data_IF_420778193111
#
_entry.id   IF_420778193111
#
_cell.length_a   1.000
_cell.length_b   1.000
_cell.length_c   1.000
_cell.angle_alpha   90.00
_cell.angle_beta   90.00
_cell.angle_gamma   90.00
#
_symmetry.space_group_name_H-M   'P 1'
#
loop_
_entity.id
_entity.type
_entity.pdbx_description
1 polymer ?
#
# COMPACT_ATOMS: atom_id res chain seq x y z
N UNK A 1 25.94 7.58 3.71
CA UNK A 1 25.56 5.84 3.44
C UNK A 1 24.65 4.85 3.83
N UNK A 2 23.85 5.36 4.56
CA UNK A 2 22.83 5.02 5.52
C UNK A 2 21.26 5.32 4.25
N UNK A 3 21.33 5.97 3.44
CA UNK A 3 20.11 6.11 2.20
C UNK A 3 19.96 4.96 1.27
N UNK A 4 21.16 4.33 0.84
CA UNK A 4 20.78 3.61 0.04
C UNK A 4 20.09 2.06 0.26
N UNK A 5 21.00 1.51 1.52
CA UNK A 5 21.24 0.36 2.06
C UNK A 5 19.54 -0.32 2.16
N UNK A 6 18.39 1.26 2.55
CA UNK A 6 17.19 0.44 2.86
C UNK A 6 16.55 -0.06 1.37
N UNK A 7 16.61 1.44 0.17
CA UNK A 7 15.77 1.03 -1.11
C UNK A 7 16.58 0.23 -2.09
N UNK A 8 17.56 -0.12 -2.16
CA UNK A 8 18.02 -1.31 -2.29
C UNK A 8 17.70 -3.40 -1.75
N UNK A 9 17.90 -3.29 -0.29
CA UNK A 9 16.73 -4.16 0.38
C UNK A 9 15.69 -4.34 -0.21
N UNK A 10 14.55 -2.96 -0.47
CA UNK A 10 13.62 -2.97 -0.59
C UNK A 10 13.19 -3.15 -2.36
N UNK A 11 14.38 -3.02 -2.87
CA UNK A 11 14.17 -3.63 -4.67
C UNK A 11 14.36 -4.90 -4.42
N UNK A 12 15.39 -5.63 -3.33
CA UNK A 12 15.22 -7.05 -3.77
C UNK A 12 14.00 -7.62 -3.18
N UNK A 13 13.26 -7.14 -1.89
CA UNK A 13 11.92 -7.76 -1.45
C UNK A 13 10.95 -7.33 -2.34
N UNK A 14 10.83 -6.32 -3.54
CA UNK A 14 10.03 -6.21 -4.27
C UNK A 14 10.00 -6.92 -5.35
N UNK A 15 10.91 -7.05 -5.90
CA UNK A 15 11.51 -8.02 -7.43
C UNK A 15 10.92 -9.37 -7.18
N UNK A 16 9.89 -9.93 -5.65
CA UNK A 16 9.73 -11.63 -5.90
C UNK A 16 8.23 -11.21 -5.36
N UNK A 17 7.78 -9.97 -4.99
CA UNK A 17 6.45 -9.85 -5.07
C UNK A 17 5.19 -9.60 -5.83
N UNK A 18 4.56 -9.81 -6.32
CA UNK A 18 3.58 -9.40 -7.32
C UNK A 18 2.54 -8.66 -6.75
N UNK A 19 2.85 -7.89 -5.13
CA UNK A 19 1.85 -7.49 -4.87
C UNK A 19 2.54 -6.37 -3.81
N UNK A 20 2.01 -5.24 -3.47
CA UNK A 20 2.53 -4.28 -2.95
C UNK A 20 1.61 -3.50 -2.37
N UNK A 21 1.55 -2.98 -1.01
CA UNK A 21 0.85 -1.89 -0.28
C UNK A 21 1.36 -0.55 -0.40
N UNK A 22 0.90 0.02 -1.12
CA UNK A 22 0.76 1.83 -0.85
C UNK A 22 0.30 2.63 -0.03
N UNK A 23 1.20 3.42 0.61
CA UNK A 23 0.80 4.71 1.72
C UNK A 23 1.23 5.71 1.80
N UNK A 24 0.51 7.10 2.37
CA UNK A 24 1.03 8.41 2.36
C UNK A 24 2.72 7.91 3.07
N UNK A 25 2.47 7.96 4.40
CA UNK A 25 4.00 8.29 4.88
C UNK A 25 4.60 7.13 4.91
N UNK A 26 6.03 7.57 5.18
CA UNK A 26 7.50 6.48 5.39
C UNK A 26 7.00 5.49 6.08
N UNK A 27 6.67 6.22 7.46
CA UNK A 27 5.93 5.53 8.88
C UNK A 27 5.13 4.27 8.72
N UNK A 28 4.15 4.51 7.72
CA UNK A 28 2.88 3.49 7.62
C UNK A 28 3.78 2.62 6.83
N UNK A 29 4.58 2.69 5.59
CA UNK A 29 5.52 1.96 4.87
C UNK A 29 6.03 1.14 6.21
N UNK A 30 6.97 1.34 6.54
CA UNK A 30 7.81 0.45 7.60
C UNK A 30 7.16 -0.18 8.71
N UNK A 31 5.92 0.52 9.04
CA UNK A 31 4.89 -0.60 10.07
C UNK A 31 4.08 -1.93 9.46
N UNK A 32 3.94 -1.48 8.22
CA UNK A 32 3.83 -3.03 6.82
C UNK A 32 4.75 -3.44 6.94
N UNK A 33 6.18 -3.23 6.59
CA UNK A 33 7.26 -3.95 6.63
C UNK A 33 7.41 -4.89 8.02
N UNK A 34 6.96 -4.38 8.96
CA UNK A 34 7.56 -5.29 10.25
C UNK A 34 6.56 -5.74 10.55
N UNK A 35 5.37 -6.19 9.95
CA UNK A 35 4.31 -7.30 10.12
C UNK A 35 4.34 -8.07 8.89
N UNK A 36 5.46 -8.15 8.06
CA UNK A 36 5.66 -8.67 6.94
C UNK A 36 5.12 -8.29 5.65
N UNK A 37 4.10 -7.11 5.05
CA UNK A 37 3.62 -6.68 4.40
C UNK A 37 4.75 -5.34 3.54
N UNK A 38 4.93 -6.15 2.30
CA UNK A 38 5.62 -5.07 1.00
C UNK A 38 4.91 -4.14 1.12
N UNK A 39 5.49 -2.95 1.41
CA UNK A 39 4.72 -1.16 1.30
C UNK A 39 5.77 -0.65 0.77
N UNK A 40 5.18 0.33 0.11
CA UNK A 40 5.50 1.88 -0.49
C UNK A 40 5.09 2.83 -0.25
N UNK A 41 5.90 3.76 -0.16
CA UNK A 41 5.16 5.36 0.64
C UNK A 41 5.28 6.17 -0.40
N UNK A 42 3.83 6.82 -1.18
CA UNK A 42 3.71 7.96 -1.91
C UNK A 42 4.31 9.30 -1.34
N UNK A 43 4.67 9.85 -0.12
CA UNK A 43 5.21 10.51 0.81
C UNK A 43 4.48 11.75 0.56
N UNK A 44 2.92 11.65 0.88
CA UNK A 44 2.29 12.37 0.80
C UNK A 44 1.60 11.97 -0.21
N UNK A 45 -0.48 13.00 -0.44
CA UNK A 45 -1.43 12.61 -1.26
C UNK A 45 -0.94 13.26 -2.77
N UNK A 46 -0.15 13.99 -2.95
CA UNK A 46 0.22 14.46 -4.84
C UNK A 46 1.17 13.42 -5.20
N UNK A 47 0.52 12.04 -6.08
CA UNK A 47 1.01 11.14 -6.41
C UNK A 47 1.35 11.59 -7.60
N UNK A 48 2.69 11.76 -8.37
CA UNK A 48 2.95 12.36 -9.36
C UNK A 48 3.01 10.72 -10.94
N UNK A 49 2.84 11.16 -12.01
CA UNK A 49 2.81 10.44 -13.22
C UNK A 49 4.15 9.54 -13.12
N UNK A 50 5.36 9.46 -12.72
CA UNK A 50 6.79 9.12 -12.39
C UNK A 50 6.29 8.16 -11.31
N UNK A 51 5.94 8.17 -10.31
CA UNK A 51 5.15 6.88 -9.12
C UNK A 51 4.47 5.90 -9.74
N UNK A 52 3.55 6.58 -10.61
CA UNK A 52 2.25 6.03 -11.03
C UNK A 52 3.13 5.05 -12.03
N UNK A 53 3.85 5.62 -12.99
CA UNK A 53 4.23 4.52 -14.07
C UNK A 53 5.02 3.20 -13.22
N UNK A 54 6.31 3.42 -12.13
CA UNK A 54 7.02 2.99 -11.22
C UNK A 54 6.08 1.50 -10.77
N UNK A 55 5.29 2.25 -10.29
CA UNK A 55 4.35 0.78 -9.47
C UNK A 55 3.56 0.35 -10.90
N UNK A 56 2.99 0.86 -11.86
CA UNK A 56 2.57 -0.30 -13.00
C UNK A 56 3.85 -0.85 -13.81
N UNK A 57 4.92 -0.30 -13.68
CA UNK A 57 5.99 -1.18 -13.80
C UNK A 57 6.19 -2.86 -13.38
N UNK A 58 6.26 -2.89 -11.78
CA UNK A 58 7.09 -3.16 -10.81
C UNK A 58 6.01 -4.34 -10.40
N UNK A 59 4.82 -4.19 -10.45
CA UNK A 59 3.37 -4.46 -9.56
C UNK A 59 2.64 -4.97 -10.54
N UNK A 60 1.75 -5.93 -9.91
CA UNK A 60 0.85 -6.60 -10.61
C UNK A 60 -0.44 -6.18 -9.75
N UNK A 61 -0.39 -6.84 -8.68
CA UNK A 61 -1.73 -6.50 -7.52
C UNK A 61 -0.78 -4.79 -6.22
N UNK A 62 -1.68 -3.99 -7.24
CA UNK A 62 -1.51 -3.13 -6.07
C UNK A 62 -2.70 -2.81 -4.87
N UNK A 63 -2.68 -2.65 -3.94
CA UNK A 63 -3.29 -2.49 -2.34
C UNK A 63 -3.00 -1.05 -2.30
N UNK A 64 -4.08 0.38 -2.43
CA UNK A 64 -3.69 1.20 -1.82
C UNK A 64 -4.91 1.17 -0.16
N UNK A 65 -3.48 1.84 0.83
CA UNK A 65 -4.37 1.76 1.94
C UNK A 65 -4.18 3.53 1.97
N UNK A 66 -5.01 4.53 2.09
CA UNK A 66 -5.01 5.51 2.41
C UNK A 66 -5.92 6.12 3.86
N UNK A 67 -5.25 7.42 4.01
CA UNK A 67 -5.51 7.55 5.71
C UNK A 67 -6.30 8.18 5.34
N UNK A 68 -7.99 7.68 6.52
CA UNK A 68 -9.20 8.54 6.92
C UNK A 68 -9.08 10.09 6.78
N UNK A 69 -8.85 10.52 6.03
CA UNK A 69 -8.86 12.40 6.41
C UNK A 69 -9.18 12.40 4.81
N UNK A 70 -8.92 13.78 3.85
CA UNK A 70 -9.25 14.46 2.91
C UNK A 70 -8.05 13.99 2.11
N UNK A 71 -7.12 14.26 2.32
CA UNK A 71 -5.56 14.07 1.69
C UNK A 71 -5.69 12.65 1.38
N UNK A 72 -6.21 11.57 1.91
CA UNK A 72 -5.85 10.17 1.73
C UNK A 72 -6.66 9.87 0.46
N UNK A 73 -8.40 10.40 0.38
CA UNK A 73 -9.25 10.38 0.06
C UNK A 73 -8.42 10.89 -1.47
N UNK A 74 -8.35 11.94 -1.53
CA UNK A 74 -7.61 12.68 -2.46
C UNK A 74 -6.43 11.40 -3.47
N UNK A 75 -5.23 11.37 -2.01
CA UNK A 75 -4.57 10.44 -3.00
C UNK A 75 -4.91 8.90 -3.70
N UNK A 76 -6.04 8.70 -3.14
CA UNK A 76 -7.03 6.97 -3.54
C UNK A 76 -7.51 7.81 -4.44
N UNK A 77 -8.02 8.43 -5.07
CA UNK A 77 -8.82 9.02 -6.19
C UNK A 77 -8.06 9.21 -7.47
N UNK A 78 -6.70 9.78 -7.33
CA UNK A 78 -5.42 9.95 -8.37
C UNK A 78 -5.06 8.69 -8.78
N UNK A 79 -4.95 7.81 -7.93
CA UNK A 79 -4.42 6.47 -8.31
C UNK A 79 -5.53 5.79 -8.85
N UNK A 80 -6.64 5.59 -8.53
CA UNK A 80 -7.33 5.07 -9.27
C UNK A 80 -7.98 5.08 -10.35
N UNK A 81 -7.60 6.75 -10.14
CA UNK A 81 -8.05 7.60 -12.09
C UNK A 81 -6.90 6.94 -12.94
N UNK A 82 -5.46 6.70 -12.24
CA UNK A 82 -4.05 6.18 -13.51
C UNK A 82 -4.60 5.14 -13.59
N UNK A 83 -4.67 4.03 -12.48
CA UNK A 83 -4.26 2.09 -12.76
C UNK A 83 -5.50 1.90 -12.91
N UNK A 84 -6.68 1.95 -12.65
CA UNK A 84 -8.01 1.69 -12.90
C UNK A 84 -7.79 0.08 -12.44
N UNK A 85 -8.49 -0.81 -13.12
CA UNK A 85 -8.59 -2.36 -12.51
C UNK A 85 -7.69 -2.64 -11.81
N UNK A 86 -6.17 -2.24 -11.98
CA UNK A 86 -4.87 -3.02 -11.02
C UNK A 86 -4.86 -2.50 -9.86
N UNK A 87 -5.81 -1.88 -9.35
CA UNK A 87 -5.80 -1.48 -7.94
C UNK A 87 -6.55 -1.90 -7.40
N UNK A 88 -6.81 -2.22 -6.27
CA UNK A 88 -7.49 -2.69 -5.25
C UNK A 88 -7.29 -1.68 -3.89
N UNK A 89 -8.54 -1.04 -3.12
CA UNK A 89 -8.27 -0.12 -2.19
C UNK A 89 -8.82 -1.10 -1.18
N UNK A 90 -8.21 -0.92 0.13
CA UNK A 90 -8.80 -1.48 1.46
C UNK A 90 -8.69 0.17 2.30
N UNK A 91 -9.77 -0.41 2.50
CA UNK A 91 -10.35 1.00 3.72
C UNK A 91 -9.74 0.10 5.28
N UNK A 92 -8.86 1.12 6.37
CA UNK A 92 -8.87 0.97 7.27
C UNK A 92 -10.14 1.25 8.23
N UNK A 93 -10.33 0.71 9.85
CA UNK A 93 -11.44 1.04 10.58
C UNK A 93 -11.26 2.76 10.63
N UNK A 94 -12.74 3.28 10.41
CA UNK A 94 -12.76 4.63 10.91
C UNK A 94 -11.89 4.87 12.08
N UNK A 95 -12.04 3.68 13.41
CA UNK A 95 -11.56 4.48 14.49
C UNK A 95 -9.85 4.42 14.72
N UNK A 96 -9.03 4.45 13.24
CA UNK A 96 -7.74 4.70 12.77
C UNK A 96 -7.46 5.54 12.14
N UNK A 97 -7.06 6.30 12.25
CA UNK A 97 -6.44 7.45 11.52
C UNK A 97 -5.75 6.90 10.08
N UNK A 98 -4.73 6.23 10.65
CA UNK A 98 -4.01 5.80 9.71
C UNK A 98 -3.18 4.33 9.99
N UNK A 99 -2.02 3.65 9.18
CA UNK A 99 -1.85 2.33 9.55
C UNK A 99 -0.80 2.38 10.68
N UNK A 100 -0.06 3.83 11.09
CA UNK A 100 0.26 4.19 12.45
C UNK A 100 -0.24 3.87 13.71
N UNK A 101 -1.47 4.08 13.59
CA UNK A 101 -2.47 3.64 14.78
C UNK A 101 -3.07 2.29 14.90
N UNK A 102 -2.34 1.06 14.12
CA UNK A 102 -3.03 0.08 14.16
C UNK A 102 -1.76 -0.90 15.33
N UNK A 103 -2.57 -1.64 15.33
CA UNK A 103 -1.72 -2.64 16.27
C UNK A 103 -1.15 -3.76 15.16
N UNK A 104 0.00 -4.77 15.63
CA UNK A 104 0.31 -5.80 14.42
C UNK A 104 -1.03 -6.94 13.93
N UNK A 105 -1.57 -7.38 14.75
CA UNK A 105 -3.10 -7.87 14.11
C UNK A 105 -4.09 -7.37 13.56
N UNK A 106 -4.17 -6.12 13.86
CA UNK A 106 -5.08 -5.53 12.56
C UNK A 106 -4.56 -5.07 11.31
N UNK A 107 -3.58 -4.68 11.62
CA UNK A 107 -2.57 -4.80 10.25
C UNK A 107 -2.61 -6.15 9.14
N UNK A 108 -2.37 -7.03 9.74
CA UNK A 108 -2.52 -8.42 9.51
C UNK A 108 -3.76 -9.13 9.02
N UNK A 109 -4.67 -8.57 9.76
CA UNK A 109 -6.46 -9.03 8.99
C UNK A 109 -6.52 -8.55 7.87
N UNK A 110 -6.12 -7.05 7.25
CA UNK A 110 -6.24 -6.25 6.09
C UNK A 110 -5.65 -7.47 4.90
N UNK A 111 -4.43 -8.27 5.06
CA UNK A 111 -4.32 -9.16 4.05
C UNK A 111 -5.03 -10.42 4.22
N UNK A 112 -5.63 -10.92 5.18
CA UNK A 112 -6.60 -12.08 5.36
C UNK A 112 -8.35 -11.62 4.70
N UNK A 113 -8.80 -10.53 4.44
CA UNK A 113 -9.89 -9.97 4.76
C UNK A 113 -9.63 -10.09 2.85
N UNK A 114 -8.63 -9.83 2.01
CA UNK A 114 -8.68 -9.48 0.89
C UNK A 114 -8.32 -10.91 0.13
N UNK A 115 -7.56 -11.67 0.46
CA UNK A 115 -7.62 -13.38 -0.12
C UNK A 115 -9.17 -14.14 0.23
N UNK A 116 -9.56 -13.74 1.40
CA UNK A 116 -10.96 -14.62 1.78
C UNK A 116 -12.27 -13.98 0.35
N UNK A 117 -11.71 -12.58 0.43
CA UNK A 117 -13.12 -11.95 -0.88
C UNK A 117 -12.56 -12.42 -2.01
N UNK A 118 -11.86 -12.67 -2.46
CA UNK A 118 -11.36 -13.43 -3.80
C UNK A 118 -11.74 -14.57 -3.73
N UNK A 119 -11.40 -15.27 -2.32
CA UNK A 119 -11.94 -16.81 -2.41
C UNK A 119 -13.69 -17.34 -2.47
N UNK A 120 -14.24 -16.13 -1.65
CA UNK A 120 -15.53 -16.03 -1.97
C UNK A 120 -16.15 -15.78 -3.19
N UNK A 121 -15.47 -15.04 -4.27
CA UNK A 121 -15.91 -14.87 -5.88
C UNK A 121 -15.72 -15.90 -6.93
N UNK A 122 -15.08 -17.19 -6.10
CA UNK A 122 -14.29 -18.36 -6.54
C UNK A 122 -15.28 -19.32 -6.93
N UNK A 123 -16.35 -19.52 -5.69
CA UNK A 123 -16.94 -20.55 -5.33
C UNK A 123 -18.24 -19.80 -5.85
#
# INVERSE_FOLDING_TARGET
MLKSLNLDILKIKIKTASRVYVVESSFDAIRLDQVGLPAVATLGANVSSKQIGLLQKYFSDIMIIADNDEAGGNMKEKIIERLGSHVTVINIDKQYKDIGDMDDKSIKELDLQFDKSILSMLN
#
